data_IF_303655538416
#
_entry.id   IF_303655538416
#
_cell.length_a   1.000
_cell.length_b   1.000
_cell.length_c   1.000
_cell.angle_alpha   90.00
_cell.angle_beta   90.00
_cell.angle_gamma   90.00
#
_symmetry.space_group_name_H-M   'P 1'
#
loop_
_entity.id
_entity.type
_entity.pdbx_description
1 polymer ?
#
# COMPACT_ATOMS: atom_id res chain seq x y z
N UNK A 1 -31.28 3.96 13.15
CA UNK A 1 -29.56 4.09 13.86
C UNK A 1 -29.07 4.50 12.46
N UNK A 2 -27.88 5.87 12.49
CA UNK A 2 -26.96 5.94 11.47
C UNK A 2 -25.70 5.06 11.49
N UNK A 3 -25.48 4.18 10.42
CA UNK A 3 -24.30 3.82 10.79
C UNK A 3 -23.22 4.51 10.75
N UNK A 4 -22.15 4.77 11.66
CA UNK A 4 -21.28 5.93 11.54
C UNK A 4 -20.21 5.34 10.59
N UNK A 5 -20.21 6.01 9.47
CA UNK A 5 -19.20 5.79 8.32
C UNK A 5 -17.98 6.69 9.13
N UNK A 6 -16.74 5.69 9.21
CA UNK A 6 -15.13 6.34 9.88
C UNK A 6 -15.04 6.57 8.43
N UNK A 7 -14.60 7.64 7.83
CA UNK A 7 -12.90 7.52 7.49
C UNK A 7 -12.09 6.65 7.38
N UNK A 8 -12.01 5.54 6.61
CA UNK A 8 -10.53 5.17 6.83
C UNK A 8 -9.31 5.46 5.90
N UNK A 9 -8.04 4.97 6.20
CA UNK A 9 -7.04 5.21 5.30
C UNK A 9 -6.75 3.02 5.18
N UNK A 10 -5.90 3.16 4.10
CA UNK A 10 -4.66 1.63 4.02
C UNK A 10 -3.43 1.68 3.98
N UNK A 11 -3.17 1.40 4.70
CA UNK A 11 -1.08 1.45 4.93
C UNK A 11 -0.65 0.18 4.18
N UNK A 12 0.27 -0.25 3.23
CA UNK A 12 0.59 -0.77 2.65
C UNK A 12 2.31 -0.35 2.57
N UNK A 13 2.66 -1.66 3.23
CA UNK A 13 4.39 -1.61 3.44
C UNK A 13 5.16 -2.76 2.35
N UNK A 14 5.97 -2.81 2.42
CA UNK A 14 6.76 -3.15 1.24
C UNK A 14 8.33 -3.57 1.73
N UNK A 15 9.19 -4.22 1.94
CA UNK A 15 10.55 -4.28 2.03
C UNK A 15 11.22 -5.67 1.17
N UNK A 16 12.86 -4.97 1.34
CA UNK A 16 13.37 -5.75 -0.14
C UNK A 16 14.88 -5.60 1.41
N UNK A 17 14.80 -7.00 1.69
CA UNK A 17 15.62 -7.16 2.84
C UNK A 17 17.23 -7.13 1.98
N UNK A 18 17.26 -8.01 0.77
CA UNK A 18 18.86 -8.19 0.32
C UNK A 18 19.02 -6.52 -0.22
N UNK A 19 18.69 -5.46 -0.04
CA UNK A 19 19.50 -4.29 -0.37
C UNK A 19 18.56 -3.31 0.55
N UNK A 20 18.41 -3.36 1.86
CA UNK A 20 18.08 -2.55 3.13
C UNK A 20 16.98 -1.64 2.71
N UNK A 21 15.87 -1.76 2.21
CA UNK A 21 15.40 -0.65 1.22
C UNK A 21 13.82 -1.12 2.00
N UNK A 22 12.90 -0.43 2.20
CA UNK A 22 11.25 -0.68 2.93
C UNK A 22 11.06 0.87 1.72
N UNK A 23 9.47 0.67 1.80
CA UNK A 23 8.76 1.49 1.16
C UNK A 23 6.95 1.27 1.57
N UNK A 24 6.17 2.65 1.24
CA UNK A 24 4.72 2.74 1.94
C UNK A 24 4.07 3.49 0.74
N UNK A 25 3.00 2.90 1.15
CA UNK A 25 1.76 4.15 0.10
C UNK A 25 0.54 3.72 1.64
N UNK A 26 -0.16 5.23 1.17
CA UNK A 26 -1.56 5.28 2.05
C UNK A 26 -2.21 5.60 1.21
N UNK A 27 -3.26 4.54 0.96
CA UNK A 27 -4.63 5.21 0.01
C UNK A 27 -5.78 5.16 0.97
N UNK A 28 -7.47 5.71 0.21
CA UNK A 28 -8.41 5.43 0.89
C UNK A 28 -9.44 4.52 0.18
N UNK A 29 -8.67 4.06 -0.61
CA UNK A 29 -9.82 2.35 -1.08
C UNK A 29 -8.58 1.33 -1.03
N UNK A 30 -8.97 -0.08 -1.71
CA UNK A 30 -8.22 -0.95 -2.28
C UNK A 30 -8.97 -1.89 -3.04
N UNK A 31 -7.93 -1.77 -4.42
CA UNK A 31 -8.42 -2.22 -5.44
C UNK A 31 -7.48 -3.41 -6.22
N UNK A 32 -7.23 -4.15 -6.76
CA UNK A 32 -6.69 -4.89 -7.53
C UNK A 32 -5.94 -4.34 -8.32
N UNK A 33 -5.87 -2.60 -9.24
CA UNK A 33 -5.03 -2.29 -9.69
C UNK A 33 -3.47 -1.41 -8.81
N UNK A 34 -4.35 -1.18 -7.49
CA UNK A 34 -3.96 -0.16 -6.26
C UNK A 34 -2.52 -1.37 -6.02
N UNK A 35 -2.90 -2.95 -5.92
CA UNK A 35 -2.06 -4.06 -5.68
C UNK A 35 -1.41 -4.06 -6.79
N UNK A 36 -1.37 -3.73 -7.94
CA UNK A 36 0.07 -4.02 -8.65
C UNK A 36 0.70 -2.45 -8.42
N UNK A 37 -0.28 -1.03 -8.43
CA UNK A 37 1.12 -0.03 -8.09
C UNK A 37 1.68 0.07 -6.86
N UNK A 38 1.44 -0.94 -5.81
CA UNK A 38 2.23 -1.29 -4.39
C UNK A 38 3.26 -2.10 -4.73
N UNK A 39 3.19 -2.77 -5.85
CA UNK A 39 4.19 -3.69 -6.25
C UNK A 39 5.43 -3.16 -6.98
N UNK A 40 5.19 -2.30 -7.92
CA UNK A 40 6.18 -1.38 -8.97
C UNK A 40 7.12 -0.98 -8.25
N UNK A 41 7.22 -0.08 -7.20
CA UNK A 41 8.18 0.30 -7.02
C UNK A 41 9.45 -0.73 -6.22
N UNK A 42 8.43 -1.73 -5.72
CA UNK A 42 9.68 -2.95 -5.06
C UNK A 42 10.23 -3.58 -6.79
N UNK A 43 9.59 -3.59 -7.48
CA UNK A 43 10.30 -4.09 -8.78
C UNK A 43 11.33 -3.42 -9.47
N UNK A 44 11.41 -2.08 -9.85
CA UNK A 44 12.20 -1.13 -10.38
C UNK A 44 12.79 -0.99 -9.30
N UNK A 45 13.42 -1.27 -7.39
CA UNK A 45 14.31 -1.07 -6.75
C UNK A 45 14.77 -2.66 -6.14
N UNK A 46 14.30 -3.09 -7.41
CA UNK A 46 15.03 -4.99 -6.81
C UNK A 46 15.85 -4.83 -7.97
#
# INVERSE_FOLDING_TARGET
MKQQQFEYAYLFGSVCPARGIGEAMVVPWVNKDLMVEHLIPIKEKI
#
